data_IF_746357097963
#
_entry.id   IF_746357097963
#
_cell.length_a   1.000
_cell.length_b   1.000
_cell.length_c   1.000
_cell.angle_alpha   90.00
_cell.angle_beta   90.00
_cell.angle_gamma   90.00
#
_symmetry.space_group_name_H-M   'P 1'
#
loop_
_entity.id
_entity.type
_entity.pdbx_description
1 polymer ?
#
# COMPACT_ATOMS: atom_id res chain seq x y z
N UNK A 1 19.95 9.03 8.73
CA UNK A 1 18.99 8.83 7.91
C UNK A 1 18.04 10.46 8.00
N UNK A 2 18.10 10.68 6.94
CA UNK A 2 17.11 12.12 7.50
C UNK A 2 16.13 11.62 6.87
N UNK A 3 14.75 12.78 7.14
CA UNK A 3 13.55 12.13 6.57
C UNK A 3 13.68 13.10 5.25
N UNK A 4 13.44 12.46 3.93
CA UNK A 4 13.10 13.19 2.45
C UNK A 4 12.53 13.97 2.76
N UNK A 5 12.00 15.32 3.01
CA UNK A 5 11.75 16.66 2.57
C UNK A 5 10.98 16.49 1.36
N UNK A 6 9.76 15.73 1.02
CA UNK A 6 9.57 15.89 -0.58
C UNK A 6 9.24 17.53 -0.81
N UNK A 7 9.64 18.36 -1.23
CA UNK A 7 9.62 19.68 -2.00
C UNK A 7 8.16 19.45 -2.47
N UNK A 8 7.59 20.84 -2.61
CA UNK A 8 6.10 21.41 -3.14
C UNK A 8 6.03 20.88 -4.23
N UNK A 9 7.15 20.18 -4.64
CA UNK A 9 6.66 20.05 -6.77
C UNK A 9 6.29 18.40 -6.47
N UNK A 10 6.56 17.97 -5.69
CA UNK A 10 5.79 16.32 -5.36
C UNK A 10 4.30 16.39 -5.80
N UNK A 11 3.18 18.27 -5.34
CA UNK A 11 2.29 18.05 -5.23
C UNK A 11 1.04 17.89 -6.72
N UNK A 12 2.07 17.96 -7.46
CA UNK A 12 1.47 18.31 -9.47
C UNK A 12 1.16 16.76 -9.40
N UNK A 13 1.54 15.87 -8.51
CA UNK A 13 1.46 14.27 -9.01
C UNK A 13 0.38 13.78 -7.98
N UNK A 14 -0.90 13.48 -8.55
CA UNK A 14 -1.82 12.81 -7.89
C UNK A 14 -1.07 11.76 -6.92
N UNK A 15 -1.32 11.66 -5.83
CA UNK A 15 -0.54 10.18 -4.86
C UNK A 15 -0.95 9.10 -6.14
N UNK A 16 -0.48 7.89 -6.19
CA UNK A 16 -0.47 6.61 -6.59
C UNK A 16 -2.61 6.08 -6.25
N UNK A 17 -3.06 5.61 -6.91
CA UNK A 17 -4.63 4.97 -7.20
C UNK A 17 -4.39 3.80 -6.36
N UNK A 18 -4.21 3.35 -4.83
CA UNK A 18 -3.93 2.21 -4.28
C UNK A 18 -5.70 1.72 -3.54
N UNK A 19 -6.39 2.58 -4.38
CA UNK A 19 -7.52 2.00 -3.88
C UNK A 19 -8.36 0.42 -2.85
N UNK A 20 -7.79 -0.43 -3.85
CA UNK A 20 -8.06 -1.99 -3.83
C UNK A 20 -6.94 -2.49 -2.18
N UNK A 21 -5.67 -2.09 -2.52
CA UNK A 21 -4.79 -2.50 -1.13
C UNK A 21 -5.70 -1.81 -0.07
N UNK A 22 -5.83 -0.24 0.35
CA UNK A 22 -6.89 0.13 1.21
C UNK A 22 -7.84 -0.31 1.55
N UNK A 23 -8.64 -0.66 0.82
CA UNK A 23 -9.88 -1.50 0.83
C UNK A 23 -9.47 -2.94 1.55
N UNK A 24 -8.71 -3.59 0.73
CA UNK A 24 -8.38 -5.13 1.18
C UNK A 24 -7.97 -4.34 2.80
N UNK A 25 -6.48 -3.93 3.44
CA UNK A 25 -6.13 -4.03 4.36
C UNK A 25 -7.39 -3.25 5.31
N UNK A 26 -8.34 -2.34 5.20
CA UNK A 26 -9.53 -2.32 5.97
C UNK A 26 -10.52 -3.93 6.40
N UNK A 27 -10.33 -4.16 5.09
CA UNK A 27 -11.73 -5.58 4.94
C UNK A 27 -10.45 -6.81 6.10
N UNK A 28 -8.94 -6.55 6.12
CA UNK A 28 -8.16 -7.39 7.02
C UNK A 28 -8.10 -6.87 9.20
N UNK A 29 -8.59 -5.03 8.92
CA UNK A 29 -9.12 -4.60 10.16
C UNK A 29 -10.05 -5.04 10.70
N UNK A 30 -10.92 -4.76 10.44
CA UNK A 30 -12.07 -4.58 10.51
C UNK A 30 -12.19 -5.94 10.53
N UNK A 31 -12.25 -7.25 10.02
CA UNK A 31 -12.50 -8.80 10.31
C UNK A 31 -13.51 -8.86 9.12
N UNK A 32 -13.84 -8.02 8.39
CA UNK A 32 -14.61 -8.32 7.46
C UNK A 32 -13.98 -10.13 6.78
N UNK A 33 -13.33 -10.18 6.44
CA UNK A 33 -12.74 -11.43 5.85
C UNK A 33 -13.05 -12.53 6.95
N UNK A 34 -13.55 -12.39 7.97
CA UNK A 34 -13.82 -13.21 8.78
C UNK A 34 -12.52 -14.86 8.93
N UNK A 35 -12.49 -15.18 9.85
CA UNK A 35 -11.37 -15.88 10.77
C UNK A 35 -10.55 -17.42 9.98
N UNK A 36 -11.80 -17.48 8.92
CA UNK A 36 -11.58 -18.73 8.47
C UNK A 36 -10.85 -18.21 7.11
N UNK A 37 -10.91 -16.71 6.49
CA UNK A 37 -9.93 -16.34 5.48
C UNK A 37 -8.74 -15.60 5.86
N UNK A 38 -8.66 -15.47 6.79
CA UNK A 38 -7.41 -15.03 7.48
C UNK A 38 -6.73 -16.12 7.65
N UNK A 39 -7.06 -17.68 8.20
CA UNK A 39 -6.51 -18.68 8.33
C UNK A 39 -5.98 -18.91 6.81
N UNK A 40 -6.74 -18.89 5.76
CA UNK A 40 -6.33 -19.35 4.58
C UNK A 40 -5.07 -18.29 3.69
N UNK A 41 -4.91 -16.97 4.51
CA UNK A 41 -4.42 -16.47 4.15
C UNK A 41 -2.83 -17.05 4.66
N UNK A 42 -2.77 -17.49 6.24
CA UNK A 42 -1.69 -17.43 6.70
C UNK A 42 -1.27 -19.05 6.29
N UNK A 43 -2.11 -19.52 5.72
CA UNK A 43 -1.69 -20.81 6.00
C UNK A 43 -1.76 -21.24 4.16
N UNK A 44 -1.66 -19.92 2.99
CA UNK A 44 -1.62 -19.78 2.00
C UNK A 44 0.32 -20.28 1.71
N UNK A 45 1.07 -21.05 1.06
CA UNK A 45 2.29 -21.45 0.92
C UNK A 45 3.04 -19.78 0.29
N UNK A 46 2.41 -19.59 -0.86
CA UNK A 46 3.00 -18.44 -1.63
C UNK A 46 2.39 -17.34 -1.23
N UNK A 47 1.48 -16.92 -0.32
CA UNK A 47 0.74 -15.71 0.15
C UNK A 47 1.05 -15.50 1.35
N UNK A 48 1.29 -16.31 2.41
CA UNK A 48 1.60 -16.03 4.13
C UNK A 48 2.06 -15.61 4.27
N UNK A 49 3.47 -15.14 3.67
CA UNK A 49 4.68 -14.06 3.96
C UNK A 49 4.58 -12.66 3.55
N UNK A 50 3.51 -12.71 2.18
CA UNK A 50 3.25 -11.35 1.91
C UNK A 50 1.98 -11.07 2.62
N UNK A 51 0.94 -11.66 2.86
CA UNK A 51 0.05 -11.17 4.21
C UNK A 51 0.76 -10.71 5.65
N UNK A 52 1.64 -11.34 6.06
CA UNK A 52 2.32 -10.93 7.21
C UNK A 52 2.86 -9.96 6.59
N UNK A 53 3.72 -9.84 6.06
CA UNK A 53 4.21 -8.58 5.36
C UNK A 53 3.39 -6.83 5.23
N UNK A 54 2.01 -7.40 4.56
CA UNK A 54 1.00 -6.57 4.23
C UNK A 54 0.51 -5.97 6.60
N UNK A 55 0.38 -6.95 7.02
CA UNK A 55 0.00 -6.68 8.65
C UNK A 55 0.85 -6.30 9.16
N UNK A 56 2.19 -6.02 8.90
CA UNK A 56 3.07 -5.28 10.02
C UNK A 56 2.87 -4.42 9.14
N UNK A 57 1.93 -3.28 8.19
CA UNK A 57 1.40 -2.11 7.88
C UNK A 57 0.90 -1.38 8.79
N UNK A 58 -0.10 -2.25 9.75
CA UNK A 58 -1.27 -1.96 10.28
C UNK A 58 -1.37 -0.73 10.79
N UNK A 59 0.26 -0.23 11.47
CA UNK A 59 0.11 0.79 12.33
C UNK A 59 0.35 1.96 11.14
N UNK A 60 0.86 2.07 9.91
CA UNK A 60 0.60 3.25 9.02
C UNK A 60 -0.47 3.10 8.58
N UNK A 61 -1.56 2.32 8.46
CA UNK A 61 -2.52 2.55 7.71
C UNK A 61 -3.63 3.19 9.21
N UNK A 62 -3.67 2.85 9.97
CA UNK A 62 -4.49 3.17 10.93
C UNK A 62 -4.19 4.50 11.10
N UNK A 63 -2.57 5.25 11.12
CA UNK A 63 -2.62 6.85 11.19
C UNK A 63 -2.83 7.00 9.82
N UNK A 64 -3.30 6.63 8.68
CA UNK A 64 -3.81 6.73 7.62
C UNK A 64 -5.06 7.11 7.44
N UNK A 65 -5.99 6.16 8.41
CA UNK A 65 -7.20 6.48 8.87
C UNK A 65 -7.71 7.67 9.26
N UNK A 66 -7.15 7.70 10.44
CA UNK A 66 -6.98 8.88 11.80
C UNK A 66 -6.78 9.77 11.02
N UNK A 67 -6.04 9.90 10.46
CA UNK A 67 -5.42 11.73 9.99
C UNK A 67 -6.66 12.11 8.89
N UNK A 68 -7.41 11.27 8.21
CA UNK A 68 -8.77 12.09 7.69
C UNK A 68 -9.67 12.04 8.92
N UNK A 69 -10.03 11.35 9.72
CA UNK A 69 -10.80 11.72 10.72
C UNK A 69 -10.31 12.80 11.90
N UNK A 70 -9.17 13.19 12.02
CA UNK A 70 -8.81 14.20 13.51
C UNK A 70 -8.95 15.46 12.56
N UNK A 71 -9.61 16.00 11.81
CA UNK A 71 -10.17 17.65 11.34
C UNK A 71 -10.96 18.18 12.39
N UNK A 72 -10.91 17.98 13.52
CA UNK A 72 -11.50 18.29 14.60
C UNK A 72 -10.61 18.89 15.92
N UNK A 73 -9.14 19.02 15.82
CA UNK A 73 -8.43 19.18 16.88
C UNK A 73 -7.31 19.54 16.94
N UNK A 74 -6.72 20.68 16.94
CA UNK A 74 -5.90 21.38 17.13
C UNK A 74 -4.97 21.44 17.21
N UNK A 75 -4.07 19.87 17.29
CA UNK A 75 -2.66 19.83 17.56
C UNK A 75 -1.87 19.69 16.10
N UNK A 76 -0.89 19.33 16.10
CA UNK A 76 0.15 19.22 15.45
C UNK A 76 0.33 17.89 14.77
N UNK A 77 -1.04 17.96 13.80
CA UNK A 77 -1.01 16.28 13.45
C UNK A 77 -0.31 16.38 11.80
N UNK A 78 0.53 14.59 12.13
CA UNK A 78 1.56 14.99 10.55
C UNK A 78 0.60 15.37 9.17
N UNK A 79 1.40 15.77 8.23
CA UNK A 79 1.22 16.26 7.09
C UNK A 79 0.44 14.98 6.28
N UNK A 80 -0.91 14.99 6.24
CA UNK A 80 -1.44 13.83 5.41
C UNK A 80 -1.20 13.83 4.26
N UNK A 81 0.45 14.33 3.62
CA UNK A 81 0.89 13.27 2.46
C UNK A 81 1.79 13.12 3.19
N UNK A 82 2.69 13.19 4.14
CA UNK A 82 3.66 12.28 4.63
C UNK A 82 3.23 10.92 5.40
N UNK A 83 1.87 10.87 5.97
CA UNK A 83 1.42 9.72 6.64
C UNK A 83 1.43 8.41 5.12
N UNK A 84 0.41 9.52 3.98
CA UNK A 84 0.32 8.49 3.08
C UNK A 84 1.27 7.77 2.44
N UNK A 85 2.70 8.69 1.95
CA UNK A 85 3.96 8.48 1.83
C UNK A 85 4.11 7.27 2.62
N UNK A 86 4.28 7.09 4.03
CA UNK A 86 4.83 6.01 4.80
C UNK A 86 3.97 4.91 4.49
N UNK A 87 2.68 4.69 4.84
CA UNK A 87 1.84 3.58 4.73
C UNK A 87 1.76 3.52 2.80
N UNK A 88 2.36 4.02 2.30
CA UNK A 88 2.92 3.34 0.67
C UNK A 88 4.10 3.07 0.97
N UNK A 89 5.36 3.06 1.23
CA UNK A 89 6.26 2.86 1.86
C UNK A 89 6.40 1.59 2.16
N UNK A 90 5.13 1.25 3.54
CA UNK A 90 5.13 -0.22 3.99
C UNK A 90 4.76 -1.24 2.93
N UNK A 91 4.06 -0.71 2.38
CA UNK A 91 2.72 -1.82 2.04
C UNK A 91 3.50 -1.43 0.60
N UNK A 92 3.85 -1.07 -0.25
CA UNK A 92 4.90 -1.26 -1.33
C UNK A 92 5.97 -1.74 -1.06
N UNK A 93 7.08 -1.56 -0.06
CA UNK A 93 7.85 -2.63 0.39
C UNK A 93 7.19 -4.25 0.60
N UNK A 94 6.25 -4.30 1.30
CA UNK A 94 5.80 -5.45 1.69
C UNK A 94 5.35 -6.59 0.21
N UNK A 95 4.70 -5.70 -0.79
CA UNK A 95 3.89 -6.04 -1.71
C UNK A 95 4.46 -6.03 -3.16
N UNK A 96 5.47 -4.81 -3.26
CA UNK A 96 6.02 -4.53 -4.57
C UNK A 96 6.98 -3.95 -4.01
N UNK A 97 8.08 -4.23 -3.85
CA UNK A 97 9.09 -3.84 -3.37
C UNK A 97 9.85 -3.51 -5.18
N UNK A 98 10.19 -4.12 -5.93
CA UNK A 98 10.91 -4.00 -7.16
C UNK A 98 9.71 -2.53 -7.85
N UNK A 99 8.99 -2.52 -7.89
CA UNK A 99 8.39 -1.14 -8.65
C UNK A 99 8.65 -0.21 -7.83
N UNK A 100 8.46 -0.14 -6.62
CA UNK A 100 8.86 0.65 -5.10
C UNK A 100 9.68 1.18 -5.52
N UNK A 101 11.03 0.48 -5.66
CA UNK A 101 12.16 1.05 -5.46
C UNK A 101 12.64 2.00 -6.84
N UNK A 102 12.19 1.39 -8.16
CA UNK A 102 12.15 1.91 -9.51
C UNK A 102 11.35 3.47 -9.50
N UNK A 103 10.42 3.35 -8.71
CA UNK A 103 9.94 4.90 -8.51
C UNK A 103 10.69 5.39 -7.31
N UNK A 104 10.88 4.94 -6.50
CA UNK A 104 11.70 6.16 -5.64
C UNK A 104 13.22 6.64 -6.43
N UNK A 105 13.77 5.69 -7.22
CA UNK A 105 14.91 5.78 -8.19
C UNK A 105 14.19 7.13 -8.64
N UNK A 106 13.36 7.19 -9.93
CA UNK A 106 13.18 7.92 -10.40
C UNK A 106 12.71 9.15 -9.99
N UNK A 107 12.33 9.10 -8.93
CA UNK A 107 12.05 10.38 -7.95
C UNK A 107 13.60 11.11 -7.38
N UNK A 108 14.76 10.52 -7.19
CA UNK A 108 15.40 10.48 -6.61
C UNK A 108 16.14 11.30 -7.79
N UNK A 109 16.18 10.84 -9.23
CA UNK A 109 16.60 11.71 -10.48
C UNK A 109 16.16 12.97 -10.48
N UNK A 110 14.80 13.36 -10.41
CA UNK A 110 14.05 14.01 -10.10
C UNK A 110 14.69 15.10 -9.35
N UNK A 111 14.85 14.58 -8.12
CA UNK A 111 15.02 15.86 -7.36
C UNK A 111 16.81 16.26 -7.44
N UNK A 112 17.49 15.83 -8.10
CA UNK A 112 19.04 15.62 -8.48
C UNK A 112 18.76 16.68 -10.05
N UNK A 113 17.73 17.34 -10.65
CA UNK A 113 17.35 17.90 -11.74
C UNK A 113 18.09 17.09 -13.04
N UNK A 114 17.92 15.56 -13.01
CA UNK A 114 18.45 14.70 -13.99
C UNK A 114 17.32 14.70 -15.24
N UNK A 115 15.83 14.53 -14.40
CA UNK A 115 15.22 14.39 -15.05
C UNK A 115 13.90 15.18 -14.95
N UNK A 116 12.17 15.10 -15.55
CA UNK A 116 11.48 15.97 -15.74
C UNK A 116 10.27 14.42 -14.54
N UNK A 117 9.64 15.26 -13.82
CA UNK A 117 8.88 14.52 -12.48
C UNK A 117 7.60 13.75 -13.77
N UNK A 118 7.24 14.10 -14.76
CA UNK A 118 6.80 13.55 -15.81
C UNK A 118 7.44 12.06 -16.12
N UNK A 119 8.70 11.93 -16.09
CA UNK A 119 9.31 10.60 -16.85
C UNK A 119 8.68 9.48 -16.08
N UNK A 120 8.62 9.86 -14.77
CA UNK A 120 8.33 9.07 -13.44
C UNK A 120 6.52 8.37 -13.91
N UNK A 121 5.83 8.89 -14.90
CA UNK A 121 4.85 8.09 -15.00
C UNK A 121 4.78 6.68 -14.88
N UNK A 122 5.50 6.07 -15.80
CA UNK A 122 5.82 4.50 -16.13
C UNK A 122 6.19 3.97 -14.71
N UNK A 123 7.23 4.49 -14.12
CA UNK A 123 7.28 3.39 -12.96
C UNK A 123 6.50 3.67 -11.80
N UNK A 124 5.35 4.74 -11.78
CA UNK A 124 4.42 5.05 -11.14
C UNK A 124 3.13 4.07 -11.38
N UNK A 125 3.18 3.95 -12.73
CA UNK A 125 1.81 3.19 -12.91
C UNK A 125 2.57 1.57 -13.04
N UNK A 126 3.71 1.11 -12.96
CA UNK A 126 3.99 -0.27 -12.66
C UNK A 126 4.04 -0.37 -11.05
N UNK A 127 4.23 0.45 -10.31
CA UNK A 127 3.80 0.37 -8.54
C UNK A 127 2.47 -0.22 -8.69
N UNK A 128 1.40 0.79 -9.36
CA UNK A 128 0.13 0.79 -8.77
C UNK A 128 -0.78 -0.58 -9.53
N UNK A 129 -0.14 -1.35 -10.90
CA UNK A 129 -0.40 -2.16 -11.02
C UNK A 129 -0.12 -4.04 -10.18
N UNK A 130 1.44 -3.39 -10.20
CA UNK A 130 1.65 -4.60 -8.81
C UNK A 130 0.78 -4.12 -7.73
N UNK A 131 0.45 -3.36 -7.31
CA UNK A 131 -0.33 -3.39 -5.61
C UNK A 131 -1.87 -3.82 -6.26
N UNK A 132 -2.05 -3.38 -7.26
CA UNK A 132 -3.94 -3.52 -6.96
C UNK A 132 -3.72 -5.54 -7.78
N UNK A 133 -3.14 -6.08 -7.95
CA UNK A 133 -2.57 -7.34 -8.64
C UNK A 133 -2.08 -7.97 -7.10
N UNK A 134 -1.44 -7.98 -6.44
CA UNK A 134 -1.33 -8.23 -5.32
C UNK A 134 -1.98 -8.09 -4.43
N UNK A 135 -3.19 -6.92 -4.22
CA UNK A 135 -4.10 -6.87 -3.28
C UNK A 135 -5.96 -7.50 -3.87
N UNK A 136 -5.59 -8.16 -5.32
CA UNK A 136 -6.28 -9.08 -5.71
C UNK A 136 -5.91 -10.21 -5.37
N UNK A 137 -4.76 -11.07 -5.75
CA UNK A 137 -4.06 -11.97 -5.36
C UNK A 137 -4.29 -12.51 -3.78
N UNK A 138 -4.60 -11.92 -3.01
CA UNK A 138 -4.67 -12.00 -1.28
C UNK A 138 -5.88 -12.12 -1.55
N UNK A 139 -6.86 -10.91 -2.05
CA UNK A 139 -8.55 -11.38 -1.71
C UNK A 139 -9.09 -12.51 -2.15
N UNK A 140 -8.88 -12.97 -3.21
CA UNK A 140 -9.08 -14.24 -3.64
C UNK A 140 -8.55 -15.28 -3.23
N UNK A 141 -7.51 -14.61 -2.14
CA UNK A 141 -6.83 -16.09 -1.74
C UNK A 141 -8.20 -16.71 -0.01
N UNK A 142 -7.97 -15.36 0.41
CA UNK A 142 -8.77 -15.07 1.62
C UNK A 142 -10.22 -15.65 1.66
N UNK A 143 -10.70 -15.68 0.63
CA UNK A 143 -12.11 -16.46 0.49
C UNK A 143 -12.56 -17.51 -0.86
N UNK A 144 -11.62 -18.66 -0.53
CA UNK A 144 -11.96 -20.06 -1.63
C UNK A 144 -13.02 -20.10 -1.54
N UNK A 145 -13.53 -19.88 -0.73
CA UNK A 145 -15.41 -20.36 -0.92
C UNK A 145 -16.03 -19.62 -2.11
N UNK A 146 -15.29 -18.46 -2.51
CA UNK A 146 -15.89 -17.46 -3.82
C UNK A 146 -15.15 -17.56 -4.85
N UNK A 147 -13.82 -17.97 -4.66
CA UNK A 147 -13.13 -18.01 -5.93
C UNK A 147 -12.55 -19.55 -6.20
N UNK A 148 -12.57 -20.47 -5.53
CA UNK A 148 -12.67 -21.77 -5.43
C UNK A 148 -13.93 -23.03 -5.05
N UNK A 149 -14.89 -22.79 -5.23
CA UNK A 149 -16.32 -23.45 -4.54
C UNK A 149 -15.74 -24.98 -4.55
N UNK A 150 -14.80 -25.60 -5.67
CA UNK A 150 -14.73 -26.90 -5.61
C UNK A 150 -13.30 -27.15 -5.15
N UNK A 151 -12.70 -26.75 -4.81
CA UNK A 151 -11.76 -26.76 -4.29
C UNK A 151 -11.94 -27.40 -2.84
N UNK A 152 -12.16 -28.79 -2.91
CA UNK A 152 -12.78 -29.71 -1.36
C UNK A 152 -11.38 -29.87 -0.79
N UNK A 153 -11.43 -29.79 0.75
CA UNK A 153 -10.16 -30.27 1.95
C UNK A 153 -9.85 -31.51 1.19
#
# INVERSE_FOLDING_TARGET
MEPIQLSQDFVDIAPPQFNSTLRLHEMLLNGTIGESGVLALESDRRLGDKYRALRSCDEQFNELINSGSAASQEDAGADPKMVYTEYLNCTGTALCEKPLLELKSCINSVMREEKHIRDCAQTRRLLERCMRSKSEELLQASQPQVFRPKATP
#
